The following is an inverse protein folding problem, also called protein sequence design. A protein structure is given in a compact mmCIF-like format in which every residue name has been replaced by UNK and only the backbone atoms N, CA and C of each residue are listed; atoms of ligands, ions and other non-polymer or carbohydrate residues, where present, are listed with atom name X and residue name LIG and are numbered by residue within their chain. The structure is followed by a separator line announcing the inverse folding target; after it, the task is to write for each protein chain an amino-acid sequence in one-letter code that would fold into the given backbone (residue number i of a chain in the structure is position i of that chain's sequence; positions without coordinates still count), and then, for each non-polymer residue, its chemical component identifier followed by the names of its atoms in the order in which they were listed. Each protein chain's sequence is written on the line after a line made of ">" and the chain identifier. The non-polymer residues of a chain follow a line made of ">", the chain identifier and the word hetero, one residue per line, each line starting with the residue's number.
data_IF_396697289821
#
_entry.id   IF_396697289821
#
_cell.length_a   1.000
_cell.length_b   1.000
_cell.length_c   1.000
_cell.angle_alpha   90.00
_cell.angle_beta   90.00
_cell.angle_gamma   90.00
#
_symmetry.space_group_name_H-M   'P 1'
#
loop_
_entity.id
_entity.type
_entity.pdbx_description
1 polymer ?
#
# COMPACT_ATOMS: atom_id res chain seq x y z
N UNK A 1 -12.61 -1.97 15.56
CA UNK A 1 -11.65 -2.61 16.07
C UNK A 1 -11.27 -1.54 17.57
N UNK A 2 -11.32 -2.12 18.65
CA UNK A 2 -10.87 -1.44 19.84
C UNK A 2 -9.61 -2.35 20.18
N UNK A 3 -8.91 -2.13 21.29
CA UNK A 3 -7.60 -1.81 22.11
C UNK A 3 -7.21 -3.31 22.46
N UNK A 4 -8.91 -4.32 22.84
CA UNK A 4 -8.67 -5.26 23.46
C UNK A 4 -8.51 -6.46 22.35
N UNK A 5 -9.29 -6.34 21.16
CA UNK A 5 -9.14 -6.71 19.82
C UNK A 5 -7.82 -6.94 19.16
N UNK A 6 -7.63 -5.49 19.00
CA UNK A 6 -6.05 -5.59 18.24
C UNK A 6 -4.52 -6.20 19.21
N UNK A 7 -4.74 -5.74 20.29
CA UNK A 7 -4.01 -6.80 21.08
C UNK A 7 -3.92 -8.22 20.96
N UNK A 8 -5.37 -9.01 21.09
CA UNK A 8 -5.53 -10.35 20.88
C UNK A 8 -5.07 -10.94 19.31
N UNK A 9 -5.51 -10.34 18.43
CA UNK A 9 -4.65 -10.26 17.17
C UNK A 9 -3.38 -10.32 17.36
N UNK A 10 -2.62 -9.19 17.35
CA UNK A 10 -1.07 -9.55 17.21
C UNK A 10 -0.46 -10.32 18.32
N UNK A 11 -1.27 -10.72 19.45
CA UNK A 11 -0.27 -11.98 20.56
C UNK A 11 0.35 -12.72 19.92
N UNK A 12 -0.43 -13.68 19.21
CA UNK A 12 0.35 -14.76 18.39
C UNK A 12 1.47 -14.30 17.17
N UNK A 13 1.20 -13.35 16.83
CA UNK A 13 2.02 -12.64 15.79
C UNK A 13 3.29 -12.17 16.21
N UNK A 14 3.55 -11.62 17.64
CA UNK A 14 4.25 -11.13 18.08
C UNK A 14 5.46 -12.06 18.96
N UNK A 15 4.88 -13.35 19.26
CA UNK A 15 5.35 -14.67 19.95
C UNK A 15 5.83 -15.13 18.92
N UNK A 16 5.33 -15.13 17.71
CA UNK A 16 6.04 -16.08 16.42
C UNK A 16 7.03 -14.83 16.15
N UNK A 17 7.20 -13.90 15.72
CA UNK A 17 8.54 -12.70 15.11
C UNK A 17 9.35 -13.09 16.76
N UNK A 18 9.21 -12.81 18.14
CA UNK A 18 9.85 -13.35 19.28
C UNK A 18 11.21 -14.29 18.79
N UNK A 19 10.09 -15.32 19.12
CA UNK A 19 10.67 -17.08 18.49
C UNK A 19 11.50 -17.06 17.25
N UNK A 20 10.95 -16.42 15.90
CA UNK A 20 11.69 -16.82 15.07
C UNK A 20 11.57 -15.51 14.07
N UNK A 21 12.28 -14.71 14.63
CA UNK A 21 12.49 -13.00 13.52
C UNK A 21 12.71 -12.96 11.99
N UNK A 22 12.82 -14.33 11.10
CA UNK A 22 12.83 -14.05 10.27
C UNK A 22 11.08 -14.32 9.30
N UNK A 23 10.46 -14.73 10.35
CA UNK A 23 9.03 -15.28 9.58
C UNK A 23 8.55 -13.25 9.84
N UNK A 24 9.03 -12.49 10.16
CA UNK A 24 8.63 -10.91 10.29
C UNK A 24 9.15 -10.41 8.40
N UNK A 25 9.96 -11.13 8.23
CA UNK A 25 10.50 -10.41 6.77
C UNK A 25 9.57 -11.01 6.13
N UNK A 26 9.00 -9.72 4.72
CA UNK A 26 8.13 -10.10 3.96
C UNK A 26 8.54 -8.82 2.66
N UNK A 27 8.54 -9.80 1.54
CA UNK A 27 8.75 -9.18 0.16
C UNK A 27 7.44 -8.88 -0.59
N UNK A 28 6.85 -7.43 -0.50
CA UNK A 28 6.26 -7.09 -1.25
C UNK A 28 6.55 -7.04 -2.65
N UNK A 29 5.43 -7.51 -3.62
CA UNK A 29 5.57 -7.17 -5.17
C UNK A 29 4.24 -6.40 -6.07
N UNK A 30 4.83 -6.01 -6.97
CA UNK A 30 4.06 -5.43 -7.91
C UNK A 30 4.40 -5.37 -9.73
N UNK A 31 3.39 -5.74 -10.28
CA UNK A 31 3.21 -6.07 -11.59
C UNK A 31 2.54 -5.16 -12.46
N UNK A 32 3.64 -4.96 -13.82
CA UNK A 32 2.58 -3.55 -14.54
C UNK A 32 3.00 -4.68 -15.92
N UNK A 33 1.57 -4.21 -16.55
CA UNK A 33 1.68 -4.58 -18.09
C UNK A 33 2.02 -3.05 -19.30
N UNK A 34 2.60 -2.88 -20.02
CA UNK A 34 2.71 -1.54 -20.61
C UNK A 34 1.52 -1.87 -21.77
N UNK A 35 1.31 -0.23 -22.27
CA UNK A 35 0.08 -0.53 -23.14
C UNK A 35 0.87 -0.26 -24.73
N UNK A 36 0.31 -0.97 -25.21
CA UNK A 36 0.81 -0.65 -26.30
C UNK A 36 0.28 0.27 -27.88
N UNK A 37 -0.29 0.94 -27.13
CA UNK A 37 -1.19 2.15 -27.80
C UNK A 37 -1.19 3.70 -27.11
N UNK A 38 -0.62 3.78 -26.17
CA UNK A 38 -0.62 4.72 -25.17
C UNK A 38 0.56 4.84 -24.48
N UNK A 39 1.10 6.02 -24.03
CA UNK A 39 2.27 6.17 -22.89
C UNK A 39 1.65 5.74 -21.55
N UNK A 40 1.22 4.61 -21.53
CA UNK A 40 0.20 3.75 -20.27
C UNK A 40 0.93 2.64 -19.63
N UNK A 41 0.32 2.55 -18.49
CA UNK A 41 1.20 1.16 -17.87
C UNK A 41 0.14 0.78 -16.63
N UNK A 42 -0.86 -0.53 -17.47
CA UNK A 42 -1.59 -1.15 -16.41
C UNK A 42 -1.06 -1.75 -15.11
N UNK A 43 -1.59 -1.23 -14.13
CA UNK A 43 -0.91 -2.11 -12.56
C UNK A 43 -2.20 -2.94 -12.04
N UNK A 44 -1.46 -3.88 -11.37
CA UNK A 44 -2.90 -4.68 -10.58
C UNK A 44 -2.83 -4.01 -9.43
N UNK A 45 -4.14 -4.10 -8.95
CA UNK A 45 -4.08 -3.30 -7.75
C UNK A 45 -5.15 -4.23 -6.51
N UNK A 46 -5.39 -4.65 -5.42
CA UNK A 46 -6.30 -5.05 -4.73
C UNK A 46 -7.75 -5.09 -4.49
N UNK A 47 -8.23 -3.89 -5.37
CA UNK A 47 -9.40 -4.12 -5.41
C UNK A 47 -9.50 -3.74 -7.73
N UNK A 48 -8.80 -3.52 -8.20
CA UNK A 48 -9.03 -3.28 -9.42
C UNK A 48 -7.50 -3.02 -10.80
N UNK A 49 -7.16 -3.51 -11.99
CA UNK A 49 -6.50 -2.78 -12.66
C UNK A 49 -6.36 -1.20 -13.21
N UNK A 50 -5.51 -0.33 -12.70
CA UNK A 50 -5.20 0.68 -12.79
C UNK A 50 -4.66 1.06 -13.97
N UNK A 51 -5.14 2.14 -15.04
CA UNK A 51 -3.81 2.48 -15.89
C UNK A 51 -3.46 3.59 -15.40
N UNK A 52 -2.31 3.56 -15.67
CA UNK A 52 -1.43 4.84 -15.16
C UNK A 52 -0.61 5.37 -15.84
N UNK A 53 -0.40 6.38 -16.08
CA UNK A 53 0.11 7.24 -17.00
C UNK A 53 0.84 8.69 -16.76
N UNK A 54 1.21 9.60 -17.82
CA UNK A 54 1.84 11.09 -17.88
C UNK A 54 1.34 11.93 -16.93
N UNK A 55 1.83 12.77 -15.72
CA UNK A 55 1.30 13.38 -15.26
C UNK A 55 1.07 14.57 -16.17
N UNK A 56 0.29 15.63 -15.59
CA UNK A 56 0.17 16.44 -16.67
C UNK A 56 1.29 17.59 -16.98
N UNK A 57 2.00 18.05 -15.51
CA UNK A 57 3.41 18.67 -16.08
C UNK A 57 4.47 17.95 -16.61
N UNK A 58 4.03 16.67 -17.35
CA UNK A 58 5.01 15.99 -17.59
C UNK A 58 4.56 15.96 -19.04
N UNK A 59 2.92 16.59 -19.83
CA UNK A 59 2.49 16.58 -21.16
C UNK A 59 1.56 15.31 -21.37
N UNK A 60 1.67 14.91 -20.04
CA UNK A 60 -0.09 14.11 -19.76
C UNK A 60 -1.33 14.46 -20.08
N UNK A 61 -2.26 14.23 -20.48
CA UNK A 61 -3.81 14.90 -20.46
C UNK A 61 -4.61 14.49 -19.71
N UNK A 62 -4.06 14.43 -18.37
CA UNK A 62 -5.09 13.55 -17.35
C UNK A 62 -6.08 12.52 -17.30
N UNK A 63 -5.91 12.16 -18.29
CA UNK A 63 -6.99 10.26 -18.66
C UNK A 63 -6.95 9.75 -17.60
N UNK A 64 -5.58 9.52 -17.54
CA UNK A 64 -4.36 8.10 -16.78
C UNK A 64 -4.37 8.44 -15.04
N UNK A 65 -4.51 7.46 -13.79
CA UNK A 65 -3.66 7.86 -12.86
C UNK A 65 -2.20 8.20 -12.90
N UNK A 66 -2.27 9.30 -12.35
CA UNK A 66 -0.30 9.67 -11.71
C UNK A 66 -0.11 9.01 -11.30
N UNK A 67 0.89 8.32 -11.51
CA UNK A 67 2.11 7.34 -10.53
C UNK A 67 2.72 8.17 -9.46
N UNK A 68 3.00 9.52 -9.50
CA UNK A 68 3.05 10.55 -8.69
C UNK A 68 2.07 10.37 -7.48
N UNK A 69 0.68 10.68 -7.39
CA UNK A 69 -0.56 10.50 -6.92
C UNK A 69 -0.38 9.16 -6.04
N UNK A 70 -0.53 8.09 -6.75
CA UNK A 70 -0.47 6.67 -6.62
C UNK A 70 0.48 6.62 -5.17
N UNK A 71 1.61 7.35 -5.35
CA UNK A 71 2.82 6.98 -4.59
C UNK A 71 2.45 7.81 -3.25
N UNK A 72 1.95 9.33 -3.61
CA UNK A 72 1.58 10.26 -2.21
C UNK A 72 0.39 9.60 -1.59
N UNK A 73 -0.12 8.85 -2.36
CA UNK A 73 -1.46 7.94 -1.48
C UNK A 73 -1.21 6.84 -1.02
N UNK A 74 -0.42 5.98 -1.36
CA UNK A 74 0.10 5.10 -0.42
C UNK A 74 0.98 5.04 0.66
N UNK A 75 1.54 6.83 0.54
CA UNK A 75 2.38 7.19 1.62
C UNK A 75 1.64 7.82 3.06
N UNK A 76 0.61 8.26 2.35
CA UNK A 76 -0.12 8.66 3.30
C UNK A 76 -1.23 7.86 4.07
N UNK A 77 -1.92 6.88 3.34
CA UNK A 77 -2.15 5.39 3.70
C UNK A 77 -1.58 4.62 4.61
N UNK A 78 0.03 4.61 4.39
CA UNK A 78 0.59 3.93 5.55
C UNK A 78 0.57 4.66 6.85
N UNK A 79 1.23 6.02 6.43
CA UNK A 79 1.37 6.76 7.77
C UNK A 79 -0.07 6.81 9.05
N UNK A 80 -1.00 7.10 8.15
CA UNK A 80 -2.52 7.24 8.54
C UNK A 80 -3.00 5.98 9.47
N UNK A 81 -2.58 4.51 8.74
CA UNK A 81 -2.90 3.28 9.89
C UNK A 81 -1.83 2.89 10.91
N UNK A 82 -0.95 3.30 10.81
CA UNK A 82 -0.21 3.18 11.58
C UNK A 82 -0.19 4.36 12.48
N UNK A 83 -0.36 5.53 12.60
CA UNK A 83 -0.86 6.26 13.81
C UNK A 83 -2.36 5.79 14.53
N UNK A 84 -3.08 5.52 13.48
CA UNK A 84 -4.68 4.87 14.30
C UNK A 84 -4.62 3.88 14.56
N UNK A 85 -3.78 2.66 14.51
CA UNK A 85 -3.06 1.86 15.47
C UNK A 85 -2.27 1.73 16.31
N UNK A 86 -1.43 2.21 16.18
CA UNK A 86 -0.78 2.94 17.46
C UNK A 86 -1.63 3.79 18.85
N UNK A 87 -2.37 4.29 18.20
CA UNK A 87 -3.38 5.44 19.01
C UNK A 87 -4.38 4.50 19.81
N UNK A 88 -5.08 2.92 18.66
CA UNK A 88 -5.69 2.31 19.27
C UNK A 88 -5.49 1.35 20.64
N UNK A 89 -4.01 1.19 20.32
CA UNK A 89 -3.26 0.23 21.09
C UNK A 89 -2.81 0.81 22.43
N UNK A 90 -3.33 2.49 22.69
CA UNK A 90 -2.79 3.05 23.69
C UNK A 90 -3.96 3.34 24.61
N UNK A 91 -5.25 3.02 23.76
CA UNK A 91 -6.50 3.06 24.74
C UNK A 91 -6.57 1.86 25.49
#
# INVERSE_FOLDING_TARGET
>A
MNAKQLRELQAPLKARYQAEPASACLVLTAEGQLDAGAVACSVATGQALIQAGLHPAAGGDGSFACTGDMLLQALVGCAGVTLRAVATALD
#
